data_IF_044091743918
#
_entry.id   IF_044091743918
#
_cell.length_a   1.000
_cell.length_b   1.000
_cell.length_c   1.000
_cell.angle_alpha   90.00
_cell.angle_beta   90.00
_cell.angle_gamma   90.00
#
_symmetry.space_group_name_H-M   'P 1'
#
loop_
_entity.id
_entity.type
_entity.pdbx_description
1 polymer ?
#
# COMPACT_ATOMS: atom_id res chain seq x y z
N UNK A 1 -8.32 10.46 -6.00
CA UNK A 1 -7.20 10.10 -5.06
C UNK A 1 -6.55 8.99 -5.58
N UNK A 2 -5.06 9.40 -5.43
CA UNK A 2 -4.48 8.38 -5.96
C UNK A 2 -4.17 7.50 -5.11
N UNK A 3 -3.97 6.41 -5.02
CA UNK A 3 -3.51 5.19 -4.21
C UNK A 3 -2.53 4.13 -4.45
N UNK A 4 -1.28 4.05 -4.00
CA UNK A 4 -0.17 4.02 -4.38
C UNK A 4 0.29 2.80 -3.37
N UNK A 5 0.29 1.29 -3.88
CA UNK A 5 0.75 -0.17 -2.91
C UNK A 5 2.05 -0.03 -3.12
N UNK A 6 3.24 0.11 -1.94
CA UNK A 6 4.93 -0.04 -1.99
C UNK A 6 4.49 -1.84 -1.13
N UNK A 7 5.07 -2.96 -2.48
CA UNK A 7 5.08 -3.89 -1.98
C UNK A 7 6.18 -4.60 -1.93
N UNK A 8 6.77 -6.15 -1.65
CA UNK A 8 7.85 -7.09 -1.90
C UNK A 8 7.51 -8.65 -2.20
N UNK A 9 8.28 -9.39 -3.33
CA UNK A 9 8.02 -10.57 -3.67
C UNK A 9 7.08 -10.93 -2.60
N UNK A 10 6.35 -12.49 -2.79
CA UNK A 10 6.25 -13.21 -1.61
C UNK A 10 5.04 -12.37 -0.33
N UNK A 11 4.57 -11.26 -0.58
CA UNK A 11 4.01 -10.92 0.55
C UNK A 11 2.11 -11.37 0.46
N UNK A 12 1.82 -11.85 1.73
CA UNK A 12 0.68 -12.12 1.66
C UNK A 12 -0.29 -11.00 1.70
N UNK A 13 -0.03 -10.28 2.58
CA UNK A 13 -0.38 -8.96 3.14
C UNK A 13 -0.25 -7.90 2.13
N UNK A 14 0.08 -8.05 1.36
CA UNK A 14 0.74 -6.97 0.37
C UNK A 14 -0.41 -7.63 -0.92
N UNK A 15 -0.60 -9.10 -1.13
CA UNK A 15 -1.51 -9.34 -1.83
C UNK A 15 -3.35 -9.36 -1.42
N UNK A 16 -3.69 -9.44 0.08
CA UNK A 16 -4.52 -9.01 0.55
C UNK A 16 -4.42 -7.77 0.20
N UNK A 17 -4.09 -6.82 0.46
CA UNK A 17 -4.38 -5.52 0.32
C UNK A 17 -4.66 -5.02 -1.18
N UNK A 18 -4.06 -5.63 -2.04
CA UNK A 18 -4.44 -6.36 -3.26
C UNK A 18 -5.88 -6.04 -3.96
N UNK A 19 -6.12 -7.41 -3.45
CA UNK A 19 -7.41 -7.94 -3.70
C UNK A 19 -8.85 -7.24 -3.00
N UNK A 20 -8.43 -6.51 -1.61
CA UNK A 20 -9.30 -6.01 -1.14
C UNK A 20 -9.48 -4.75 -2.08
N UNK A 21 -8.84 -3.72 -2.71
CA UNK A 21 -8.71 -2.91 -3.40
C UNK A 21 -9.30 -2.99 -4.84
N UNK A 22 -9.41 -4.51 -5.11
CA UNK A 22 -10.04 -5.02 -6.40
C UNK A 22 -11.44 -4.76 -6.45
N UNK A 23 -11.35 -6.02 -5.21
CA UNK A 23 -13.24 -6.22 -4.86
C UNK A 23 -13.99 -5.32 -5.01
N UNK A 24 -13.13 -4.03 -4.01
CA UNK A 24 -13.96 -2.76 -4.03
C UNK A 24 -13.95 -1.58 -5.42
N UNK A 25 -13.27 -2.04 -6.29
CA UNK A 25 -13.26 -1.25 -7.65
C UNK A 25 -12.76 -0.21 -7.37
N UNK A 26 -11.50 0.10 -6.63
CA UNK A 26 -10.80 0.94 -6.56
C UNK A 26 -9.54 0.86 -7.32
N UNK A 27 -9.38 1.76 -7.99
CA UNK A 27 -8.04 2.23 -8.93
C UNK A 27 -6.22 2.13 -8.24
N UNK A 28 -5.84 1.65 -8.07
CA UNK A 28 -4.38 1.79 -7.34
C UNK A 28 -3.30 1.12 -8.28
N UNK A 29 -2.03 1.95 -7.80
CA UNK A 29 -0.57 1.76 -8.45
C UNK A 29 0.16 0.70 -7.46
N UNK A 30 1.05 -0.25 -8.12
CA UNK A 30 1.80 -0.92 -7.50
C UNK A 30 3.03 -0.66 -7.96
N UNK A 31 3.94 -0.74 -6.44
CA UNK A 31 5.43 -0.48 -7.05
C UNK A 31 6.52 -1.51 -6.11
N UNK A 32 6.84 -2.28 -6.79
CA UNK A 32 7.41 -2.93 -6.48
C UNK A 32 9.30 -2.80 -5.72
N UNK A 33 9.01 -3.24 -4.39
CA UNK A 33 10.69 -2.25 -3.62
C UNK A 33 11.46 -3.25 -4.09
N UNK A 34 11.46 -4.27 -4.57
CA UNK A 34 13.36 -5.24 -4.72
C UNK A 34 13.34 -4.68 -6.02
N UNK A 35 12.72 -3.89 -6.67
CA UNK A 35 13.58 -3.87 -8.21
C UNK A 35 13.46 -1.62 -8.28
N UNK A 36 12.95 -1.15 -7.07
CA UNK A 36 12.92 0.20 -6.70
C UNK A 36 13.52 0.96 -5.45
N UNK A 37 14.84 0.01 -5.08
CA UNK A 37 15.59 0.44 -3.97
C UNK A 37 15.37 2.22 -3.02
N UNK A 38 15.53 3.06 -3.98
CA UNK A 38 15.59 4.45 -3.79
C UNK A 38 14.17 4.26 -3.01
N UNK A 39 12.94 3.98 -3.63
CA UNK A 39 11.89 3.92 -3.10
C UNK A 39 11.85 3.45 -1.72
N UNK A 40 12.24 2.40 -1.88
CA UNK A 40 12.09 1.42 -0.13
C UNK A 40 13.33 2.44 0.87
N UNK A 41 13.97 3.16 0.40
CA UNK A 41 14.77 3.84 1.18
C UNK A 41 14.03 5.11 1.74
N UNK A 42 13.29 5.77 0.53
CA UNK A 42 12.43 6.27 1.21
C UNK A 42 11.68 6.17 2.22
N UNK A 43 10.87 5.54 1.96
CA UNK A 43 9.69 4.62 2.93
C UNK A 43 10.13 4.37 4.46
N UNK A 44 11.73 3.86 4.53
CA UNK A 44 12.25 3.85 5.87
C UNK A 44 12.35 5.25 6.35
N UNK A 45 12.58 6.21 5.40
CA UNK A 45 13.08 7.71 6.32
C UNK A 45 11.97 8.05 7.01
N UNK A 46 10.67 7.53 6.25
CA UNK A 46 9.28 7.75 7.25
C UNK A 46 8.87 6.98 8.23
N UNK A 47 9.94 5.91 8.18
CA UNK A 47 9.38 5.24 9.51
C UNK A 47 8.76 4.01 9.40
N UNK A 48 8.58 3.31 8.18
CA UNK A 48 8.34 2.30 7.82
C UNK A 48 9.10 1.23 7.42
N UNK A 49 8.91 0.48 8.34
CA UNK A 49 10.40 -0.79 8.11
C UNK A 49 9.34 -2.18 7.17
N UNK A 50 7.72 -2.30 7.02
CA UNK A 50 7.21 -3.34 6.91
C UNK A 50 6.40 -3.46 5.46
N UNK A 51 6.04 -4.36 4.86
CA UNK A 51 5.05 -4.23 3.61
C UNK A 51 3.81 -4.29 4.03
N UNK A 52 2.44 -4.22 3.31
CA UNK A 52 2.56 -3.30 2.29
C UNK A 52 2.59 -1.85 3.13
N UNK A 53 2.86 -1.09 2.51
CA UNK A 53 2.76 0.65 2.86
C UNK A 53 1.59 1.05 1.73
N UNK A 54 0.82 1.35 2.14
CA UNK A 54 -0.21 2.20 1.58
C UNK A 54 -0.13 4.00 1.69
N UNK A 55 -0.59 4.18 0.54
CA UNK A 55 -0.20 6.13 0.60
C UNK A 55 -1.44 6.17 -0.19
N UNK A 56 -2.30 6.74 0.66
CA UNK A 56 -3.69 7.00 -0.72
C UNK A 56 -4.15 8.88 0.02
N UNK A 57 -3.18 9.73 -0.97
CA UNK A 57 -3.93 10.83 -0.55
C UNK A 57 -2.96 11.70 0.78
N UNK A 58 -3.83 11.99 1.60
CA UNK A 58 -2.98 12.71 2.90
C UNK A 58 -2.54 11.49 4.18
N UNK A 59 -3.20 10.15 3.42
CA UNK A 59 -3.31 8.97 4.39
C UNK A 59 -2.31 8.03 3.87
N UNK A 60 -1.65 7.73 4.71
CA UNK A 60 -0.66 6.30 4.71
C UNK A 60 -0.82 5.50 6.05
N UNK A 61 -0.21 4.11 5.72
CA UNK A 61 0.21 3.58 6.80
C UNK A 61 0.63 2.07 6.29
N UNK A 62 0.89 1.50 7.06
CA UNK A 62 1.50 -0.02 6.60
C UNK A 62 0.99 -1.39 7.18
N UNK A 63 0.91 -2.14 6.59
CA UNK A 63 0.27 -3.40 6.53
C UNK A 63 -1.12 -3.81 6.25
N UNK A 64 -1.92 -4.62 6.45
CA UNK A 64 -3.00 -4.39 5.68
C UNK A 64 -4.16 -4.05 6.79
N UNK A 65 -4.53 -2.65 6.70
CA UNK A 65 -5.40 -1.76 7.88
C UNK A 65 -7.07 -1.93 7.17
N UNK A 66 -7.93 -3.14 6.79
CA UNK A 66 -8.97 -2.73 6.50
C UNK A 66 -10.27 -1.54 6.74
N UNK A 67 -9.46 -1.48 7.92
CA UNK A 67 -10.04 -0.14 8.66
C UNK A 67 -10.01 0.93 7.86
N UNK A 68 -8.84 1.24 7.79
CA UNK A 68 -8.51 2.51 7.18
C UNK A 68 -8.82 2.27 5.65
N UNK A 69 -8.30 1.09 4.92
CA UNK A 69 -9.46 0.72 3.37
C UNK A 69 -10.49 1.39 2.98
N UNK A 70 -11.49 0.21 3.94
CA UNK A 70 -12.81 1.13 4.03
C UNK A 70 -13.41 2.51 4.51
N UNK A 71 -12.32 3.21 4.88
CA UNK A 71 -12.86 4.75 4.67
C UNK A 71 -12.41 5.31 3.08
N UNK A 72 -11.60 4.44 2.27
CA UNK A 72 -10.99 5.16 1.00
C UNK A 72 -12.39 4.67 0.55
N UNK A 73 -13.28 3.68 0.54
CA UNK A 73 -14.29 3.64 -0.35
C UNK A 73 -15.59 3.91 0.17
N UNK A 74 -15.82 4.57 1.30
CA UNK A 74 -16.34 5.47 1.68
C UNK A 74 -16.58 6.81 1.14
N UNK A 75 -15.76 7.34 0.76
CA UNK A 75 -15.52 8.89 0.07
C UNK A 75 -16.51 9.01 -1.21
#
# INVERSE_FOLDING_TARGET
>A
MAITIYTLPDCVQCETTKTYLQKHQLAYESVDLSIHPDEFERLKSMGYDRVPVVIAGDEHWQGFRPDKLFKLIRK
#
